data_IF_591561470247
#
_entry.id   IF_591561470247
#
_cell.length_a   1.000
_cell.length_b   1.000
_cell.length_c   1.000
_cell.angle_alpha   90.00
_cell.angle_beta   90.00
_cell.angle_gamma   90.00
#
_symmetry.space_group_name_H-M   'P 1'
#
loop_
_entity.id
_entity.type
_entity.pdbx_description
1 polymer ?
#
# COMPACT_ATOMS: atom_id res chain seq x y z
N UNK A 1 -4.53 -0.11 38.48
CA UNK A 1 -4.17 -1.47 39.33
C UNK A 1 -2.47 -1.50 39.72
N UNK A 2 -1.62 -1.34 40.49
CA UNK A 2 0.55 -2.15 40.91
C UNK A 2 0.17 -2.94 40.12
N UNK A 3 0.84 -3.26 38.84
CA UNK A 3 0.77 -4.79 38.51
C UNK A 3 1.91 -5.45 39.03
N UNK A 4 1.91 -6.81 38.95
CA UNK A 4 2.63 -8.08 39.92
C UNK A 4 2.34 -9.18 38.87
N UNK A 5 2.51 -10.46 39.72
CA UNK A 5 2.84 -11.71 38.94
C UNK A 5 1.25 -12.44 38.15
N UNK A 6 0.68 -11.82 39.32
CA UNK A 6 -0.74 -12.63 39.58
C UNK A 6 -1.75 -11.51 38.65
N UNK A 7 -1.83 -10.12 38.86
CA UNK A 7 -2.44 -9.60 37.95
C UNK A 7 -1.94 -7.96 37.55
N UNK A 8 -2.42 -7.90 36.79
CA UNK A 8 -1.75 -6.33 35.74
C UNK A 8 -3.07 -5.72 35.12
N UNK A 9 -2.68 -3.95 34.86
CA UNK A 9 -3.84 -3.58 34.47
C UNK A 9 -3.72 -3.63 32.85
N UNK A 10 -4.76 -3.18 32.21
CA UNK A 10 -4.55 -3.43 30.84
C UNK A 10 -5.03 -1.42 30.62
N UNK A 11 -4.88 -1.19 28.98
CA UNK A 11 -5.72 -0.13 28.51
C UNK A 11 -7.07 0.21 28.31
N UNK A 12 -7.40 -0.97 27.45
CA UNK A 12 -8.76 -1.42 27.12
C UNK A 12 -9.68 -2.13 28.23
N UNK A 13 -10.79 -0.81 28.37
CA UNK A 13 -11.22 -0.93 29.83
C UNK A 13 -12.83 -1.57 29.75
N UNK A 14 -12.67 -1.92 27.99
CA UNK A 14 -13.91 -2.98 27.94
C UNK A 14 -13.72 -4.33 26.75
N UNK A 15 -12.36 -4.67 28.17
CA UNK A 15 -11.86 -6.05 27.98
C UNK A 15 -12.90 -7.06 28.31
N UNK A 16 -13.64 -6.89 30.04
CA UNK A 16 -14.35 -7.64 30.52
C UNK A 16 -15.60 -8.06 29.58
N UNK A 17 -16.01 -6.75 28.64
CA UNK A 17 -17.15 -7.07 27.75
C UNK A 17 -16.88 -7.39 26.56
N UNK A 18 -15.91 -7.80 26.16
CA UNK A 18 -15.17 -7.96 24.68
C UNK A 18 -14.74 -9.50 24.42
N UNK A 19 -14.37 -10.40 25.92
CA UNK A 19 -13.94 -11.59 25.66
C UNK A 19 -15.19 -12.63 26.73
N UNK A 20 -14.77 -13.47 25.73
CA UNK A 20 -15.50 -14.66 27.02
C UNK A 20 -14.60 -16.16 26.85
N UNK A 21 -15.13 -16.89 28.11
CA UNK A 21 -14.23 -18.09 28.56
C UNK A 21 -13.86 -18.67 27.00
N UNK A 22 -12.63 -19.05 27.05
CA UNK A 22 -12.16 -20.03 26.24
C UNK A 22 -11.78 -19.21 25.07
N UNK A 23 -11.58 -17.72 24.80
CA UNK A 23 -11.12 -16.99 23.90
C UNK A 23 -9.45 -16.69 24.11
N UNK A 24 -8.59 -16.73 23.06
CA UNK A 24 -7.09 -16.33 23.87
C UNK A 24 -6.98 -14.46 23.50
N UNK A 25 -5.92 -14.95 24.68
CA UNK A 25 -5.24 -13.42 24.38
C UNK A 25 -3.84 -13.39 24.54
N UNK A 26 -3.26 -12.64 23.57
CA UNK A 26 -2.11 -12.95 23.13
C UNK A 26 -1.28 -11.55 23.83
N UNK A 27 -0.05 -11.78 23.94
CA UNK A 27 0.73 -10.95 24.67
C UNK A 27 2.11 -10.43 24.37
N UNK A 28 2.89 -9.74 24.14
CA UNK A 28 4.16 -9.46 23.37
C UNK A 28 4.40 -9.78 22.27
N UNK A 29 3.25 -9.55 21.05
CA UNK A 29 3.21 -10.25 19.67
C UNK A 29 3.47 -11.77 19.76
N UNK A 30 2.39 -12.27 20.79
CA UNK A 30 2.01 -13.58 20.78
C UNK A 30 2.77 -14.74 21.77
N UNK A 31 4.22 -14.49 22.42
CA UNK A 31 4.81 -14.95 23.14
C UNK A 31 4.49 -14.98 24.25
N UNK A 32 3.43 -14.63 25.06
CA UNK A 32 2.64 -15.48 25.98
C UNK A 32 1.09 -15.47 25.59
N UNK A 33 0.92 -16.40 25.37
CA UNK A 33 -0.43 -17.04 25.40
C UNK A 33 -1.54 -17.21 26.74
N UNK A 34 -2.63 -16.72 26.87
CA UNK A 34 -3.11 -16.68 28.03
C UNK A 34 -4.85 -16.69 27.04
N UNK A 35 -5.37 -17.84 28.12
CA UNK A 35 -6.86 -18.53 27.76
C UNK A 35 -7.72 -18.10 29.06
N UNK A 36 -8.65 -17.02 28.73
CA UNK A 36 -9.93 -16.81 29.45
C UNK A 36 -10.60 -18.00 30.16
N UNK A 37 -10.61 -17.94 31.37
CA UNK A 37 -11.49 -18.75 32.40
C UNK A 37 -12.90 -18.45 32.30
N UNK A 38 -12.54 -17.00 32.95
CA UNK A 38 -13.86 -16.40 33.51
C UNK A 38 -13.50 -15.07 33.65
N UNK A 39 -14.70 -14.62 33.94
CA UNK A 39 -14.65 -12.73 33.86
C UNK A 39 -15.62 -12.57 35.35
N UNK A 40 -14.95 -11.94 35.92
CA UNK A 40 -15.23 -11.44 37.62
C UNK A 40 -15.19 -10.21 37.66
N UNK A 41 -16.30 -9.24 37.34
CA UNK A 41 -16.61 -8.18 36.90
C UNK A 41 -15.57 -7.54 36.61
N UNK A 42 -14.80 -6.47 36.97
CA UNK A 42 -13.75 -6.21 35.83
C UNK A 42 -12.51 -7.00 35.83
N UNK A 43 -12.52 -7.67 36.12
CA UNK A 43 -10.84 -8.77 36.37
C UNK A 43 -11.39 -9.88 35.15
N UNK A 44 -10.23 -10.18 34.19
CA UNK A 44 -10.56 -11.32 33.07
C UNK A 44 -9.52 -12.32 33.61
N UNK A 45 -9.90 -13.55 34.22
CA UNK A 45 -8.89 -14.73 34.82
C UNK A 45 -8.49 -15.26 34.05
N UNK A 46 -7.34 -15.79 33.19
CA UNK A 46 -6.91 -16.08 32.13
C UNK A 46 -6.04 -17.64 33.02
N UNK A 47 -5.85 -18.72 32.42
CA UNK A 47 -4.66 -19.60 32.14
C UNK A 47 -3.59 -19.21 31.30
N UNK A 48 -2.62 -19.39 31.76
CA UNK A 48 -1.16 -19.62 30.95
C UNK A 48 -0.64 -20.63 29.98
N UNK A 49 -1.52 -20.74 28.63
CA UNK A 49 -0.77 -21.51 28.29
C UNK A 49 0.24 -21.75 27.71
N UNK A 50 0.99 -20.61 27.24
CA UNK A 50 2.50 -20.34 26.81
C UNK A 50 3.62 -19.45 28.04
N UNK A 51 3.78 -19.61 28.82
CA UNK A 51 4.58 -18.17 29.65
C UNK A 51 5.77 -17.85 28.85
N UNK A 52 6.21 -16.51 29.53
CA UNK A 52 7.58 -15.89 28.96
C UNK A 52 7.24 -14.23 29.66
N UNK A 53 8.32 -13.61 29.31
CA UNK A 53 9.21 -12.69 30.09
C UNK A 53 7.67 -11.59 29.41
N UNK A 54 6.86 -10.91 30.34
CA UNK A 54 6.23 -9.68 30.35
C UNK A 54 6.91 -8.55 30.81
N UNK A 55 7.01 -7.42 29.80
CA UNK A 55 7.32 -5.93 30.86
C UNK A 55 6.11 -5.15 30.54
N UNK A 56 6.75 -4.08 31.05
CA UNK A 56 5.57 -3.05 31.36
C UNK A 56 5.14 -2.22 29.77
N UNK A 57 3.76 -2.01 29.32
CA UNK A 57 3.60 -1.43 28.45
C UNK A 57 3.27 -2.30 27.12
N UNK A 58 3.54 -3.56 27.01
CA UNK A 58 3.73 -4.86 25.74
C UNK A 58 2.05 -4.66 25.41
N UNK A 59 2.16 -4.96 24.08
CA UNK A 59 1.04 -4.60 22.99
C UNK A 59 0.20 -6.37 23.70
N UNK A 60 -1.12 -5.92 23.44
CA UNK A 60 -2.32 -6.98 23.91
C UNK A 60 -2.75 -7.17 22.42
N UNK A 61 -3.25 -8.49 21.62
CA UNK A 61 -3.90 -9.13 20.96
C UNK A 61 -5.49 -10.16 21.10
N UNK A 62 -6.00 -9.88 20.35
CA UNK A 62 -7.16 -10.79 20.60
C UNK A 62 -8.06 -11.18 19.30
N UNK A 63 -7.20 -12.29 19.17
CA UNK A 63 -7.83 -12.81 17.59
C UNK A 63 -9.40 -13.55 17.70
N UNK A 64 -9.89 -12.79 16.55
CA UNK A 64 -11.30 -12.92 16.33
C UNK A 64 -12.20 -12.69 17.00
N UNK A 65 -11.71 -11.20 17.91
CA UNK A 65 -12.73 -10.31 18.56
C UNK A 65 -12.37 -8.64 17.93
N UNK A 66 -13.59 -8.40 17.52
CA UNK A 66 -13.65 -6.73 17.18
C UNK A 66 -13.83 -5.96 18.55
N UNK A 67 -13.07 -5.09 18.79
CA UNK A 67 -12.73 -4.04 19.59
C UNK A 67 -13.36 -3.04 19.37
N UNK A 68 -14.30 -3.03 20.50
CA UNK A 68 -15.72 -2.08 20.32
C UNK A 68 -14.43 -0.31 21.07
N UNK A 69 -14.93 0.67 20.42
CA UNK A 69 -15.14 1.87 20.71
C UNK A 69 -14.51 2.97 19.62
N UNK A 70 -14.16 3.96 19.77
CA UNK A 70 -13.40 4.96 18.82
C UNK A 70 -12.28 4.68 18.28
N UNK A 71 -12.33 4.76 16.94
CA UNK A 71 -11.11 3.89 16.05
C UNK A 71 -9.88 4.77 16.11
N UNK A 72 -10.18 6.14 16.49
CA UNK A 72 -9.04 7.58 17.13
C UNK A 72 -8.74 7.50 18.51
N UNK A 73 -7.60 7.15 18.87
CA UNK A 73 -7.26 7.73 19.98
C UNK A 73 -7.04 9.34 20.38
N UNK A 74 -7.08 10.28 20.76
CA UNK A 74 -6.68 11.13 21.69
C UNK A 74 -5.19 11.36 21.03
N UNK A 75 -4.29 10.25 20.80
CA UNK A 75 -3.21 10.91 20.61
C UNK A 75 -2.89 10.76 19.17
N UNK A 76 -3.53 9.57 18.67
CA UNK A 76 -3.74 9.52 17.04
C UNK A 76 -4.32 11.12 16.54
N UNK A 77 -5.39 11.16 17.02
CA UNK A 77 -5.70 12.25 17.06
C UNK A 77 -5.09 13.80 16.62
N UNK A 78 -3.75 14.10 17.96
CA UNK A 78 -3.09 14.36 18.08
C UNK A 78 -2.14 14.86 16.46
N UNK A 79 -1.44 13.69 16.34
CA UNK A 79 -0.50 12.86 15.49
C UNK A 79 -1.02 13.34 14.25
N UNK A 80 -2.54 13.36 13.89
CA UNK A 80 -2.79 13.32 12.39
C UNK A 80 -2.90 14.54 12.31
N UNK A 81 -3.15 15.99 13.67
CA UNK A 81 -3.26 17.17 13.45
C UNK A 81 -1.76 17.78 12.76
N UNK A 82 -0.87 17.54 13.76
CA UNK A 82 0.73 17.48 13.35
C UNK A 82 1.09 17.42 11.64
N UNK A 83 0.25 16.04 11.39
CA UNK A 83 0.83 15.21 10.37
C UNK A 83 0.21 16.67 8.83
N UNK A 84 -1.09 17.31 9.24
CA UNK A 84 -1.57 17.85 8.49
C UNK A 84 -0.61 19.71 8.25
N UNK A 85 -0.22 20.05 9.53
CA UNK A 85 0.25 21.23 9.65
C UNK A 85 1.84 20.94 8.60
N UNK A 86 1.94 19.56 9.00
CA UNK A 86 3.54 19.16 7.80
C UNK A 86 3.31 18.55 6.80
N UNK A 87 1.95 18.88 5.89
CA UNK A 87 1.66 18.35 5.09
C UNK A 87 2.25 17.01 4.59
N UNK A 88 1.87 16.16 5.11
CA UNK A 88 1.95 14.73 4.46
C UNK A 88 1.37 14.30 3.16
N UNK A 89 1.86 13.49 2.55
CA UNK A 89 0.91 12.88 1.39
C UNK A 89 0.24 11.62 1.91
N UNK A 90 0.33 10.97 3.02
CA UNK A 90 -0.34 9.54 3.29
C UNK A 90 -0.13 9.62 4.82
N UNK A 91 -0.82 9.11 5.22
CA UNK A 91 -1.21 8.36 6.45
C UNK A 91 -1.27 6.65 6.92
N UNK A 92 -0.61 6.16 7.11
CA UNK A 92 -1.39 4.94 7.84
C UNK A 92 -1.93 4.74 9.03
N UNK A 93 -3.22 4.22 8.48
CA UNK A 93 -4.08 3.71 9.93
C UNK A 93 -3.79 2.26 10.60
N UNK A 94 -3.20 2.65 11.74
CA UNK A 94 -2.83 0.88 12.07
C UNK A 94 -4.51 0.12 12.86
N UNK A 95 -3.98 -1.32 12.83
CA UNK A 95 -5.21 -2.06 13.09
C UNK A 95 -6.80 -1.78 12.63
N UNK A 96 -6.40 -1.45 11.43
CA UNK A 96 -7.89 -1.01 10.88
C UNK A 96 -8.80 -2.48 10.51
N UNK A 97 -9.94 -2.45 10.90
CA UNK A 97 -10.74 -4.09 10.76
C UNK A 97 -12.17 -3.40 10.30
N UNK A 98 -12.72 -2.13 10.01
CA UNK A 98 -13.89 -2.40 9.37
C UNK A 98 -13.66 -1.36 8.46
N UNK A 99 -14.53 -0.19 7.49
CA UNK A 99 -14.52 0.69 6.98
C UNK A 99 -15.35 1.53 7.41
N UNK A 100 -16.00 1.54 9.06
CA UNK A 100 -16.42 2.77 9.10
C UNK A 100 -15.21 3.13 10.25
N UNK A 101 -13.88 2.13 10.73
CA UNK A 101 -12.65 2.92 10.90
C UNK A 101 -12.31 3.86 9.72
N UNK A 102 -12.64 3.97 8.48
CA UNK A 102 -11.88 4.55 7.72
C UNK A 102 -12.62 5.83 7.24
N UNK A 103 -14.06 5.46 7.49
CA UNK A 103 -14.90 7.13 7.46
C UNK A 103 -14.56 7.68 8.27
N UNK A 104 -14.44 6.93 9.83
CA UNK A 104 -14.10 7.67 11.40
C UNK A 104 -12.85 8.48 11.02
N UNK A 105 -11.60 8.19 10.27
CA UNK A 105 -10.18 8.61 9.76
C UNK A 105 -10.66 9.91 8.95
N UNK A 106 -11.04 9.57 7.71
CA UNK A 106 -11.46 10.50 6.90
C UNK A 106 -12.42 11.78 7.32
N UNK A 107 -13.38 11.21 8.11
CA UNK A 107 -13.67 13.06 8.22
C UNK A 107 -13.21 13.18 9.13
N UNK A 108 -12.47 12.74 10.26
CA UNK A 108 -11.30 13.42 11.19
C UNK A 108 -10.77 14.23 10.30
N UNK A 109 -9.52 14.28 9.32
CA UNK A 109 -8.77 14.72 8.32
C UNK A 109 -9.55 15.72 7.63
N UNK A 110 -10.78 15.54 7.32
CA UNK A 110 -11.72 16.42 6.51
C UNK A 110 -11.90 17.35 7.35
N UNK A 111 -12.48 17.12 8.23
CA UNK A 111 -12.81 18.36 9.06
C UNK A 111 -11.68 19.35 9.31
N UNK A 112 -10.26 18.32 9.59
CA UNK A 112 -9.15 19.69 9.93
C UNK A 112 -8.08 20.01 8.71
N UNK A 113 -8.61 20.07 7.62
CA UNK A 113 -8.07 20.60 6.57
C UNK A 113 -7.04 19.45 5.79
N UNK A 114 -7.11 18.03 6.24
CA UNK A 114 -6.88 17.03 5.71
C UNK A 114 -6.98 16.08 4.40
N UNK A 115 -8.33 16.74 3.72
CA UNK A 115 -9.10 16.37 2.69
C UNK A 115 -8.01 15.71 1.42
N UNK A 116 -6.56 16.47 1.34
CA UNK A 116 -5.48 16.01 0.32
C UNK A 116 -4.70 14.86 0.68
N UNK A 117 -4.73 14.24 2.31
CA UNK A 117 -3.95 13.34 2.54
C UNK A 117 -4.61 11.92 2.16
N UNK A 118 -3.74 11.09 1.93
CA UNK A 118 -4.32 9.59 1.49
C UNK A 118 -4.00 9.07 2.49
N UNK A 119 -4.92 7.89 2.91
CA UNK A 119 -5.26 6.92 3.68
C UNK A 119 -4.41 5.83 3.52
N UNK A 120 -3.58 5.00 4.05
CA UNK A 120 -3.54 3.81 3.71
C UNK A 120 -3.42 2.61 5.12
N UNK A 121 -4.81 1.55 4.97
CA UNK A 121 -5.34 0.52 5.92
C UNK A 121 -4.24 -0.43 6.16
N UNK A 122 -3.56 -0.45 7.61
CA UNK A 122 -3.06 -1.57 7.80
C UNK A 122 -3.84 -2.67 8.35
N UNK A 123 -3.63 -3.32 7.45
CA UNK A 123 -4.45 -4.88 7.83
C UNK A 123 -3.25 -5.73 8.30
N UNK A 124 -4.37 -5.77 9.91
CA UNK A 124 -3.06 -6.64 11.24
C UNK A 124 -4.34 -7.47 12.11
N UNK A 125 -5.61 -7.92 11.70
CA UNK A 125 -6.34 -8.63 11.89
C UNK A 125 -7.22 -9.54 11.33
N UNK A 126 -8.15 -10.54 11.26
CA UNK A 126 -8.67 -10.97 10.60
C UNK A 126 -10.10 -10.40 10.30
N UNK A 127 -10.46 -9.13 10.53
CA UNK A 127 -11.55 -8.56 10.59
C UNK A 127 -11.41 -7.64 9.01
N UNK A 128 -10.16 -7.10 9.24
CA UNK A 128 -9.51 -6.13 8.10
C UNK A 128 -9.16 -7.18 7.08
N UNK A 129 -8.73 -8.25 6.82
CA UNK A 129 -8.87 -9.15 5.81
C UNK A 129 -10.29 -9.44 5.46
N UNK A 130 -11.44 -9.51 6.26
CA UNK A 130 -12.69 -9.74 5.58
C UNK A 130 -13.54 -9.04 5.36
N UNK A 131 -13.25 -7.43 5.96
CA UNK A 131 -13.90 -6.22 5.45
C UNK A 131 -12.48 -5.33 4.33
N UNK A 132 -12.05 -6.31 3.53
CA UNK A 132 -10.97 -5.38 2.73
C UNK A 132 -11.71 -4.30 1.66
N UNK A 133 -12.65 -4.82 0.88
CA UNK A 133 -13.35 -4.38 0.32
C UNK A 133 -13.90 -3.01 0.67
N UNK A 134 -14.92 -3.19 1.67
CA UNK A 134 -15.72 -1.98 2.49
C UNK A 134 -14.39 -1.04 2.86
N UNK A 135 -13.18 -0.95 3.50
CA UNK A 135 -12.14 -0.44 3.85
C UNK A 135 -11.71 0.56 2.53
N UNK A 136 -11.41 -0.43 1.36
CA UNK A 136 -11.43 -0.04 0.31
C UNK A 136 -11.83 0.90 -0.45
N UNK A 137 -12.91 1.32 -0.09
CA UNK A 137 -14.00 1.92 -0.65
C UNK A 137 -13.27 3.72 -0.42
N UNK A 138 -13.36 3.93 0.84
CA UNK A 138 -12.17 4.93 1.78
C UNK A 138 -10.51 4.96 1.20
N UNK A 139 -10.19 3.86 1.48
CA UNK A 139 -8.86 3.80 1.52
C UNK A 139 -8.06 3.81 -0.04
N UNK A 140 -6.63 4.76 0.37
CA UNK A 140 -6.21 4.64 -1.25
C UNK A 140 -5.13 3.88 -1.20
N UNK A 141 -4.71 2.87 -0.19
CA UNK A 141 -4.37 1.79 -0.02
C UNK A 141 -3.88 0.49 0.49
N UNK A 142 -3.56 -0.22 0.88
CA UNK A 142 -3.37 -1.20 2.02
C UNK A 142 -2.08 -1.32 2.38
N UNK A 143 -2.08 -1.99 3.54
CA UNK A 143 -0.21 -2.04 4.37
C UNK A 143 -0.98 -3.77 4.48
N UNK A 144 -0.09 -4.58 4.29
CA UNK A 144 0.23 -6.20 4.99
C UNK A 144 1.10 -5.74 5.99
N UNK A 145 0.69 -5.98 6.81
CA UNK A 145 1.27 -5.88 8.17
C UNK A 145 1.70 -6.91 8.79
N UNK A 146 2.86 -7.65 8.49
CA UNK A 146 2.85 -9.31 8.49
C UNK A 146 3.15 -9.89 10.14
N UNK A 147 3.74 -8.99 10.15
CA UNK A 147 4.25 -8.80 12.16
C UNK A 147 2.91 -8.76 13.21
N UNK A 148 2.40 -8.34 13.08
CA UNK A 148 0.68 -8.33 13.98
C UNK A 148 0.14 -9.45 13.67
N UNK A 149 -0.36 -9.23 11.97
CA UNK A 149 -1.10 -9.99 11.18
C UNK A 149 -1.27 -11.48 11.35
N UNK A 150 0.25 -12.10 11.90
CA UNK A 150 1.15 -13.46 12.13
C UNK A 150 0.82 -14.03 13.88
N UNK A 151 0.43 -12.79 14.40
CA UNK A 151 -0.14 -12.95 15.95
C UNK A 151 -2.05 -12.63 15.79
N UNK A 152 -2.29 -12.10 15.04
CA UNK A 152 -3.94 -11.89 15.27
C UNK A 152 -4.57 -13.45 14.38
N UNK A 153 -4.13 -13.83 13.36
CA UNK A 153 -4.50 -14.95 12.67
C UNK A 153 -3.32 -16.12 12.59
N UNK A 154 -3.61 -17.41 11.90
CA UNK A 154 -2.84 -18.58 12.19
C UNK A 154 -1.63 -18.44 11.07
N UNK A 155 -0.23 -18.30 11.57
CA UNK A 155 0.76 -18.14 10.48
C UNK A 155 0.62 -18.51 9.51
N UNK A 156 0.33 -19.57 9.38
CA UNK A 156 0.20 -20.45 8.38
C UNK A 156 -0.50 -19.77 7.20
N UNK A 157 -1.75 -19.54 7.45
CA UNK A 157 -2.54 -18.87 6.78
C UNK A 157 -1.88 -17.42 6.10
N UNK A 158 -1.29 -16.77 6.85
CA UNK A 158 -0.58 -15.90 6.33
C UNK A 158 -0.11 -15.00 4.52
N UNK A 159 0.87 -16.30 4.32
CA UNK A 159 0.76 -16.26 2.71
C UNK A 159 -0.06 -16.09 2.13
N UNK A 160 -0.99 -16.65 2.05
CA UNK A 160 -2.33 -17.21 1.16
C UNK A 160 -3.24 -15.92 1.04
N UNK A 161 -3.20 -14.99 2.87
CA UNK A 161 -4.10 -13.64 2.81
C UNK A 161 -3.12 -13.04 1.95
N UNK A 162 -2.00 -12.67 2.20
CA UNK A 162 -1.46 -11.59 1.70
C UNK A 162 -1.73 -11.89 0.09
N UNK A 163 -1.71 -13.08 -0.36
CA UNK A 163 -2.22 -13.08 -2.14
C UNK A 163 -2.94 -12.39 -2.39
N UNK A 164 -4.57 -13.09 -1.52
CA UNK A 164 -5.50 -12.62 -1.53
C UNK A 164 -5.53 -11.12 -1.09
N UNK A 165 -4.97 -10.06 -0.40
CA UNK A 165 -5.44 -9.10 -0.10
C UNK A 165 -4.64 -8.28 -1.95
N UNK A 166 -3.01 -8.49 -2.37
CA UNK A 166 -3.01 -7.93 -3.31
C UNK A 166 -3.72 -8.18 -4.32
N UNK A 167 -4.41 -8.96 -4.61
CA UNK A 167 -5.04 -9.34 -5.71
C UNK A 167 -6.31 -8.42 -6.18
N UNK A 168 -7.05 -8.39 -4.23
CA UNK A 168 -8.28 -7.96 -4.74
C UNK A 168 -8.16 -6.10 -4.43
N UNK A 169 -6.98 -5.89 -3.96
CA UNK A 169 -6.55 -4.56 -4.29
C UNK A 169 -5.92 -4.34 -5.16
N UNK A 170 -4.99 -5.02 -5.84
CA UNK A 170 -4.71 -4.67 -7.29
C UNK A 170 -5.88 -3.89 -8.45
N UNK A 171 -6.82 -5.53 -8.13
CA UNK A 171 -8.16 -5.25 -9.54
C UNK A 171 -8.96 -3.96 -8.99
N UNK A 172 -9.16 -3.84 -7.45
CA UNK A 172 -9.71 -2.35 -7.49
C UNK A 172 -9.00 -0.73 -7.71
N UNK A 173 -7.72 -1.03 -7.89
CA UNK A 173 -7.16 -0.17 -8.34
C UNK A 173 -6.30 0.48 -6.90
N UNK A 174 -6.16 -0.13 -5.94
CA UNK A 174 -5.68 0.47 -4.78
C UNK A 174 -4.20 0.08 -4.43
N UNK A 175 -3.03 0.61 -4.00
CA UNK A 175 -2.03 0.46 -3.63
C UNK A 175 -1.77 -0.98 -2.81
N UNK A 176 -0.82 -1.70 -3.20
CA UNK A 176 -0.70 -2.77 -1.83
C UNK A 176 0.89 -2.78 -0.98
N UNK A 177 1.17 -2.21 -0.09
CA UNK A 177 2.52 -2.30 0.44
C UNK A 177 2.80 -4.13 1.07
N UNK A 178 3.77 -4.19 1.21
CA UNK A 178 4.22 -5.71 1.76
C UNK A 178 5.08 -5.54 3.14
N UNK A 179 4.60 -5.48 4.31
CA UNK A 179 5.62 -4.65 5.47
C UNK A 179 5.83 -5.97 6.28
N UNK A 180 6.96 -4.99 7.13
CA UNK A 180 7.35 -5.99 8.13
C UNK A 180 8.21 -7.20 7.91
N UNK A 181 9.24 -7.81 8.69
CA UNK A 181 10.49 -8.93 8.67
C UNK A 181 10.80 -9.11 7.08
N UNK A 182 10.88 -7.82 6.08
CA UNK A 182 11.10 -8.22 5.22
C UNK A 182 12.69 -8.78 4.54
N UNK A 183 13.63 -8.20 5.52
CA UNK A 183 14.87 -8.32 5.71
C UNK A 183 15.23 -8.08 6.68
N UNK A 184 14.69 -8.70 8.00
CA UNK A 184 14.96 -8.28 9.45
C UNK A 184 16.26 -8.92 9.66
N UNK A 185 17.02 -9.90 9.52
CA UNK A 185 18.12 -9.81 9.58
C UNK A 185 19.41 -9.02 9.78
N UNK A 186 19.39 -7.96 8.51
CA UNK A 186 19.86 -6.82 8.03
C UNK A 186 20.03 -5.37 9.06
N UNK A 187 19.17 -5.65 10.17
CA UNK A 187 19.34 -4.34 11.11
C UNK A 187 20.41 -4.94 12.16
N UNK A 188 20.70 -6.43 12.25
CA UNK A 188 22.55 -6.59 12.47
C UNK A 188 23.09 -7.08 11.54
N UNK A 189 23.25 -7.22 10.66
CA UNK A 189 24.31 -8.57 9.79
C UNK A 189 24.36 -7.39 8.64
N UNK A 190 24.90 -7.35 7.24
CA UNK A 190 25.52 -6.55 6.41
C UNK A 190 24.90 -7.54 4.81
N UNK A 191 24.44 -9.19 5.26
CA UNK A 191 23.46 -9.73 4.55
C UNK A 191 22.20 -10.45 4.91
N UNK A 192 21.36 -10.52 4.41
CA UNK A 192 19.35 -10.92 4.76
C UNK A 192 20.06 -12.46 4.21
N UNK A 193 19.54 -13.64 5.10
CA UNK A 193 19.00 -14.56 4.41
C UNK A 193 18.80 -15.18 3.43
N UNK A 194 18.48 -16.20 2.78
CA UNK A 194 17.97 -16.83 1.53
C UNK A 194 16.52 -16.61 1.88
N UNK A 195 16.02 -17.19 3.23
CA UNK A 195 14.52 -16.97 3.32
C UNK A 195 14.18 -15.51 2.80
N UNK A 196 14.83 -14.41 3.32
CA UNK A 196 14.39 -12.71 3.60
C UNK A 196 14.29 -12.49 1.70
N UNK A 197 15.24 -13.23 0.95
CA UNK A 197 15.42 -12.76 -0.15
C UNK A 197 14.41 -13.43 -1.64
N UNK A 198 14.10 -14.94 -0.84
CA UNK A 198 13.22 -15.59 -1.20
C UNK A 198 11.75 -14.80 -1.04
N UNK A 199 11.08 -14.10 0.08
CA UNK A 199 10.10 -13.34 0.80
C UNK A 199 10.04 -12.35 0.00
N UNK A 200 10.89 -11.05 -0.21
CA UNK A 200 11.08 -9.88 -1.18
C UNK A 200 10.63 -10.03 -2.66
N UNK A 201 11.35 -11.15 -3.40
CA UNK A 201 10.95 -11.80 -4.27
C UNK A 201 9.58 -12.51 -4.73
N UNK A 202 9.01 -13.03 -3.32
CA UNK A 202 7.74 -13.40 -3.62
C UNK A 202 6.69 -12.24 -3.47
N UNK A 203 6.94 -11.21 -2.65
CA UNK A 203 5.98 -10.42 -2.56
C UNK A 203 5.98 -9.60 -3.83
N UNK A 204 6.58 -9.50 -4.73
CA UNK A 204 7.07 -9.22 -5.75
C UNK A 204 6.51 -9.60 -7.38
N UNK A 205 6.53 -10.96 -7.24
CA UNK A 205 5.83 -11.88 -8.15
C UNK A 205 4.11 -11.89 -7.39
N UNK A 206 3.58 -11.47 -6.23
CA UNK A 206 2.60 -11.48 -5.80
C UNK A 206 2.10 -10.16 -6.68
N UNK A 207 3.14 -9.06 -6.95
CA UNK A 207 2.56 -7.93 -7.56
C UNK A 207 2.12 -6.63 -6.50
N UNK A 208 2.75 -6.58 -5.68
CA UNK A 208 2.74 -5.65 -4.67
C UNK A 208 3.31 -4.39 -5.48
N UNK A 209 2.91 -2.85 -5.09
CA UNK A 209 2.88 -1.94 -5.18
C UNK A 209 3.81 -1.38 -4.66
N UNK A 210 4.65 -1.40 -3.22
CA UNK A 210 5.78 -1.50 -2.53
C UNK A 210 6.07 -2.73 -1.77
N UNK A 211 7.30 -2.55 -1.14
CA UNK A 211 8.11 -3.09 -0.16
C UNK A 211 8.66 -2.48 0.85
N UNK A 212 8.15 -2.89 2.20
CA UNK A 212 8.50 -1.87 3.06
C UNK A 212 9.90 -2.19 4.41
N UNK A 213 10.77 -1.38 4.11
CA UNK A 213 11.64 -2.12 5.53
C UNK A 213 11.42 -1.04 6.86
N UNK A 214 11.13 -1.76 7.59
CA UNK A 214 11.09 -1.45 9.24
C UNK A 214 12.10 -0.78 10.27
N UNK A 215 12.83 -1.46 11.05
CA UNK A 215 13.80 -1.81 11.68
C UNK A 215 14.74 -1.38 11.19
N UNK A 216 15.01 -2.06 9.95
CA UNK A 216 16.07 -2.45 9.27
C UNK A 216 16.65 -0.81 8.36
N UNK A 217 16.22 -0.06 8.12
CA UNK A 217 15.96 1.21 8.21
C UNK A 217 16.29 2.30 8.84
N UNK A 218 15.53 2.05 10.25
CA UNK A 218 15.03 2.98 10.65
C UNK A 218 15.99 3.05 12.38
N UNK A 219 16.46 2.23 12.37
CA UNK A 219 17.61 1.80 13.77
C UNK A 219 18.52 0.44 13.26
N UNK A 220 18.14 0.17 12.27
CA UNK A 220 19.66 -0.95 11.84
C UNK A 220 21.13 -0.24 11.55
N UNK A 221 22.01 -1.76 11.64
CA UNK A 221 23.37 -1.16 11.38
C UNK A 221 23.82 -0.57 9.93
N UNK A 222 22.90 -1.84 9.03
CA UNK A 222 23.25 -1.33 7.70
C UNK A 222 21.96 -0.79 6.89
N UNK A 223 21.14 0.54 7.05
CA UNK A 223 20.13 1.35 6.19
C UNK A 223 20.10 1.58 4.94
N UNK A 224 21.06 1.58 4.51
CA UNK A 224 21.90 2.05 3.32
C UNK A 224 21.86 0.20 2.34
N UNK A 225 22.72 0.05 3.05
CA UNK A 225 22.60 -1.66 2.37
C UNK A 225 21.26 -2.56 1.95
N UNK A 226 20.08 -2.35 3.05
CA UNK A 226 19.21 -3.04 3.18
C UNK A 226 18.43 -2.52 2.26
N UNK A 227 17.95 -1.31 1.83
CA UNK A 227 17.32 -0.32 0.60
C UNK A 227 17.97 -1.06 -0.67
N UNK A 228 19.14 -0.80 -0.96
CA UNK A 228 20.05 -1.64 -1.94
C UNK A 228 19.94 -2.93 -2.70
N UNK A 229 20.03 -3.68 -1.42
CA UNK A 229 19.44 -4.93 -1.56
C UNK A 229 18.13 -5.48 -1.98
N UNK A 230 16.74 -4.56 -0.95
CA UNK A 230 15.58 -4.79 -1.37
C UNK A 230 15.69 -4.42 -2.90
N UNK A 231 16.17 -3.24 -3.22
CA UNK A 231 15.99 -3.03 -4.76
C UNK A 231 16.59 -3.68 -6.13
N UNK A 232 18.02 -4.27 -5.41
CA UNK A 232 18.26 -5.13 -6.43
C UNK A 232 17.56 -6.53 -6.64
N UNK A 233 16.89 -7.30 -5.60
CA UNK A 233 16.12 -8.15 -5.34
C UNK A 233 14.73 -8.02 -6.27
N UNK A 234 14.07 -6.44 -6.06
CA UNK A 234 12.67 -6.46 -6.60
C UNK A 234 12.96 -6.58 -7.87
N UNK A 235 14.39 -5.74 -8.95
CA UNK A 235 14.69 -4.77 -10.22
C UNK A 235 15.19 -6.96 -10.62
N UNK A 236 16.17 -7.62 -10.40
CA UNK A 236 15.82 -9.04 -10.54
C UNK A 236 14.96 -9.69 -10.58
N UNK A 237 13.22 -10.28 -9.94
CA UNK A 237 12.44 -10.37 -10.17
C UNK A 237 11.76 -10.04 -11.09
N UNK A 238 11.75 -8.67 -11.14
CA UNK A 238 10.97 -7.61 -12.16
C UNK A 238 11.17 -8.48 -13.91
N UNK A 239 12.57 -8.51 -13.75
CA UNK A 239 12.95 -9.45 -14.98
C UNK A 239 12.86 -10.79 -15.47
N UNK A 240 12.06 -11.44 -14.43
CA UNK A 240 11.82 -12.95 -14.44
C UNK A 240 10.42 -13.18 -14.61
N UNK A 241 9.62 -11.82 -14.54
CA UNK A 241 8.20 -12.03 -14.47
C UNK A 241 7.79 -11.93 -16.38
N UNK A 242 7.47 -13.03 -16.80
CA UNK A 242 5.81 -12.96 -17.76
C UNK A 242 4.64 -12.65 -17.98
N UNK A 243 5.44 -10.77 -17.99
CA UNK A 243 4.10 -9.42 -17.72
C UNK A 243 3.25 -10.07 -18.60
N UNK A 244 3.42 -10.15 -20.20
CA UNK A 244 2.35 -10.63 -21.10
C UNK A 244 1.50 -11.34 -21.04
N UNK A 245 2.02 -12.44 -20.51
CA UNK A 245 1.36 -14.22 -20.45
C UNK A 245 0.82 -13.76 -19.30
N UNK A 246 0.89 -13.10 -17.98
CA UNK A 246 -0.48 -12.89 -16.49
C UNK A 246 -1.28 -11.70 -17.37
N UNK A 247 -1.11 -10.83 -17.67
CA UNK A 247 -1.87 -9.77 -18.65
C UNK A 247 -2.96 -10.50 -19.02
N UNK A 248 -2.74 -11.28 -19.87
CA UNK A 248 -3.72 -11.98 -20.91
C UNK A 248 -4.64 -12.97 -19.99
N UNK A 249 -4.33 -13.38 -19.26
CA UNK A 249 -4.47 -14.35 -18.56
C UNK A 249 -5.86 -14.14 -17.35
N UNK A 250 -5.56 -12.69 -17.09
CA UNK A 250 -6.01 -11.98 -15.59
C UNK A 250 -7.44 -11.51 -16.10
N UNK A 251 -8.16 -11.87 -15.41
CA UNK A 251 -9.95 -11.87 -15.63
C UNK A 251 -10.10 -10.39 -15.22
N UNK A 252 -10.67 -9.85 -15.91
CA UNK A 252 -10.77 -7.98 -15.88
C UNK A 252 -12.52 -7.50 -15.53
N UNK A 253 -12.97 -7.17 -14.68
CA UNK A 253 -14.60 -6.60 -14.81
C UNK A 253 -14.36 -5.30 -14.64
N UNK A 254 -14.63 -4.88 -15.89
CA UNK A 254 -14.88 -3.39 -16.16
C UNK A 254 -15.84 -2.83 -15.11
N UNK A 255 -15.84 -1.53 -14.33
CA UNK A 255 -16.65 -1.07 -13.61
C UNK A 255 -17.16 0.30 -14.41
N UNK A 256 -15.89 0.97 -14.59
CA UNK A 256 -16.00 2.31 -15.85
C UNK A 256 -15.28 2.64 -16.71
N UNK A 257 -15.94 3.65 -17.07
CA UNK A 257 -14.89 3.86 -18.41
C UNK A 257 -13.13 3.84 -17.90
N UNK A 258 -13.33 4.42 -17.13
CA UNK A 258 -11.15 4.90 -16.48
C UNK A 258 -10.71 3.32 -16.70
N UNK A 259 -11.34 2.19 -16.15
CA UNK A 259 -11.06 1.10 -16.18
C UNK A 259 -10.90 0.44 -17.44
N UNK A 260 -11.49 0.79 -18.44
CA UNK A 260 -11.66 0.26 -19.56
C UNK A 260 -10.37 0.83 -20.33
N UNK A 261 -10.19 1.93 -20.31
CA UNK A 261 -9.55 3.07 -21.25
C UNK A 261 -7.65 2.45 -20.10
N UNK A 262 -7.62 2.31 -19.30
CA UNK A 262 -6.63 2.23 -18.15
C UNK A 262 -5.86 0.93 -19.24
N UNK A 263 -7.25 -0.46 -19.18
CA UNK A 263 -6.57 -1.39 -19.71
C UNK A 263 -6.17 -1.50 -20.46
N UNK A 264 -7.26 -0.75 -22.00
CA UNK A 264 -6.69 -0.67 -23.13
C UNK A 264 -5.40 -0.43 -23.59
N UNK A 265 -5.00 1.22 -22.74
CA UNK A 265 -3.68 1.28 -22.40
C UNK A 265 -2.66 0.54 -22.41
N UNK A 266 -2.90 -0.43 -21.39
CA UNK A 266 -2.01 -1.32 -21.35
C UNK A 266 -1.71 -2.06 -22.64
N UNK A 267 -3.02 -2.46 -22.94
CA UNK A 267 -2.96 -3.69 -24.27
C UNK A 267 -2.76 -3.86 -25.41
N UNK A 268 -2.76 -1.87 -25.54
CA UNK A 268 -2.23 -1.51 -26.81
C UNK A 268 -1.07 -1.16 -27.03
N UNK A 269 0.15 -0.84 -25.64
CA UNK A 269 1.31 -0.28 -25.50
C UNK A 269 2.12 -1.85 -25.96
N UNK A 270 1.44 -3.09 -25.43
CA UNK A 270 2.21 -4.16 -25.15
C UNK A 270 2.19 -5.03 -26.84
N UNK A 271 1.02 -5.05 -27.45
CA UNK A 271 0.81 -5.26 -28.90
C UNK A 271 1.60 -3.74 -30.28
N UNK A 272 2.01 -3.28 -29.83
CA UNK A 272 2.64 -1.96 -30.63
C UNK A 272 4.16 -2.45 -30.20
N UNK A 273 4.40 -3.18 -29.18
CA UNK A 273 5.72 -2.71 -28.22
C UNK A 273 6.05 -1.30 -28.64
N UNK A 274 5.38 -0.61 -27.91
CA UNK A 274 5.70 0.84 -27.15
C UNK A 274 7.15 1.15 -26.13
N UNK A 275 7.76 1.70 -26.38
CA UNK A 275 8.65 1.94 -25.46
C UNK A 275 8.07 2.69 -24.03
N UNK A 276 7.26 3.52 -23.99
CA UNK A 276 6.50 3.64 -22.85
C UNK A 276 5.45 4.06 -23.07
N UNK A 277 4.37 4.17 -21.75
CA UNK A 277 2.85 4.41 -21.63
C UNK A 277 2.98 6.05 -21.14
N UNK A 278 2.77 7.43 -21.61
CA UNK A 278 2.50 8.38 -20.93
C UNK A 278 1.06 8.54 -20.17
N UNK A 279 0.87 9.02 -19.32
CA UNK A 279 -0.20 9.40 -18.92
C UNK A 279 -0.40 10.34 -18.20
N UNK A 280 -0.74 11.97 -18.73
CA UNK A 280 -1.64 13.16 -18.13
C UNK A 280 -1.87 13.07 -16.76
N UNK A 281 -2.31 13.01 -15.68
CA UNK A 281 -3.72 13.10 -14.73
C UNK A 281 -2.73 13.83 -13.39
N UNK A 282 -3.88 15.16 -13.49
CA UNK A 282 -3.86 16.11 -12.36
C UNK A 282 -4.03 15.59 -11.11
N UNK A 283 -4.73 14.54 -10.51
CA UNK A 283 -5.08 13.78 -8.75
C UNK A 283 -3.87 12.70 -8.84
N UNK A 284 -3.13 11.89 -10.09
CA UNK A 284 -2.43 11.23 -10.43
C UNK A 284 -3.46 9.81 -10.22
N UNK A 285 -4.71 9.63 -10.48
CA UNK A 285 -5.88 8.30 -10.39
C UNK A 285 -5.94 7.66 -11.63
N UNK A 286 -5.77 8.34 -12.97
CA UNK A 286 -4.96 7.59 -13.76
C UNK A 286 -4.05 6.76 -13.77
N UNK A 287 -2.94 7.62 -13.45
CA UNK A 287 -1.36 6.71 -13.97
C UNK A 287 -1.65 5.51 -12.66
N UNK A 288 -2.21 5.74 -11.34
CA UNK A 288 -2.62 4.45 -11.05
C UNK A 288 -3.53 3.94 -11.81
N UNK A 289 -4.73 3.75 -11.98
CA UNK A 289 -4.99 3.22 -12.72
C UNK A 289 -4.90 1.81 -13.77
N UNK A 290 -3.91 2.99 -14.76
CA UNK A 290 -3.14 2.16 -15.73
C UNK A 290 -1.91 1.06 -15.14
N UNK A 291 -1.20 1.72 -13.73
CA UNK A 291 -0.03 1.19 -12.91
C UNK A 291 -1.00 -0.09 -12.38
N UNK A 292 -1.90 0.04 -12.31
CA UNK A 292 -2.80 -1.46 -11.34
C UNK A 292 -2.40 -2.27 -12.30
N UNK A 293 -2.56 -2.83 -13.54
CA UNK A 293 -2.69 -3.86 -14.47
C UNK A 293 -0.70 -4.26 -14.48
N UNK A 294 0.02 -4.05 -13.91
CA UNK A 294 1.42 -4.59 -14.04
C UNK A 294 1.88 -4.58 -14.94
N UNK A 295 1.67 -3.52 -16.39
CA UNK A 295 2.20 -3.85 -17.63
C UNK A 295 3.66 -3.45 -17.17
N UNK A 296 4.41 -4.45 -18.14
CA UNK A 296 6.12 -4.52 -18.55
C UNK A 296 6.82 -2.77 -19.04
N UNK A 297 5.55 -2.65 -20.00
CA UNK A 297 5.55 -1.00 -20.75
C UNK A 297 6.13 -0.07 -19.30
N UNK A 298 7.14 0.81 -19.61
CA UNK A 298 6.99 1.87 -18.35
C UNK A 298 6.42 2.68 -18.00
N UNK A 299 5.71 3.38 -17.21
CA UNK A 299 4.92 4.20 -16.95
C UNK A 299 5.69 6.04 -16.86
N UNK A 300 5.35 7.10 -17.09
CA UNK A 300 5.60 8.10 -17.19
C UNK A 300 4.18 8.68 -16.71
N UNK A 301 3.89 9.50 -14.86
CA UNK A 301 2.56 9.71 -14.76
C UNK A 301 3.05 11.38 -14.82
N UNK A 302 2.52 12.38 -15.86
CA UNK A 302 2.58 13.66 -15.31
C UNK A 302 1.40 14.06 -15.30
N UNK A 303 1.80 15.19 -14.70
CA UNK A 303 0.71 15.80 -13.69
C UNK A 303 1.02 17.63 -13.42
N UNK A 304 0.49 18.45 -12.87
CA UNK A 304 0.87 19.74 -12.65
C UNK A 304 0.82 19.88 -10.58
N UNK A 305 0.22 18.60 -10.26
CA UNK A 305 -0.19 18.54 -8.63
C UNK A 305 1.39 18.05 -8.44
N UNK A 306 2.27 18.74 -7.73
CA UNK A 306 2.94 18.41 -6.56
C UNK A 306 2.83 16.83 -5.27
N UNK A 307 1.16 17.76 -4.79
CA UNK A 307 1.14 16.31 -4.00
C UNK A 307 0.83 15.10 -4.77
N UNK A 308 0.34 15.40 -6.49
CA UNK A 308 0.24 14.03 -6.77
C UNK A 308 1.25 13.43 -7.63
N UNK A 309 2.41 14.49 -7.83
CA UNK A 309 3.86 13.69 -8.08
C UNK A 309 4.01 13.07 -6.96
N UNK A 310 4.26 12.85 -5.36
CA UNK A 310 4.61 12.39 -4.25
C UNK A 310 3.66 10.82 -4.59
N UNK A 311 2.92 11.21 -4.47
CA UNK A 311 1.65 10.21 -3.91
C UNK A 311 2.14 8.96 -5.06
N UNK A 312 2.13 9.43 -6.17
CA UNK A 312 2.56 8.35 -7.78
C UNK A 312 4.07 7.69 -7.20
N UNK A 313 5.19 8.51 -6.51
CA UNK A 313 6.09 7.55 -6.29
C UNK A 313 5.67 6.34 -5.78
N UNK A 314 4.47 5.88 -4.89
CA UNK A 314 4.37 4.27 -4.58
C UNK A 314 3.44 3.79 -5.02
N UNK A 315 3.48 4.10 -6.69
CA UNK A 315 2.61 3.50 -7.58
C UNK A 315 3.33 3.15 -8.45
N UNK A 316 2.96 1.18 -8.68
CA UNK A 316 3.90 0.25 -9.43
C UNK A 316 4.34 0.76 -10.40
N UNK A 317 5.78 0.70 -10.97
CA UNK A 317 6.46 1.04 -12.48
C UNK A 317 5.84 2.34 -12.66
N UNK A 318 5.41 3.48 -12.23
CA UNK A 318 5.29 4.77 -12.48
C UNK A 318 6.19 5.86 -12.38
N UNK A 319 6.76 6.40 -13.04
CA UNK A 319 7.86 6.99 -12.83
C UNK A 319 6.91 8.62 -12.93
N UNK A 320 6.97 9.15 -11.73
CA UNK A 320 6.33 10.60 -12.05
C UNK A 320 6.90 11.92 -12.39
N UNK A 321 6.50 12.53 -13.08
CA UNK A 321 7.10 13.96 -13.68
C UNK A 321 6.19 15.21 -13.79
N UNK A 322 6.81 16.35 -12.64
CA UNK A 322 5.91 17.63 -12.63
C UNK A 322 6.01 17.98 -14.41
N UNK A 323 4.87 19.08 -14.82
CA UNK A 323 4.89 19.38 -15.90
C UNK A 323 4.32 20.84 -15.28
N UNK A 324 4.20 21.92 -16.70
CA UNK A 324 3.20 22.80 -16.57
C UNK A 324 1.75 22.46 -16.92
N UNK A 325 0.83 23.63 -16.36
CA UNK A 325 -0.22 23.47 -17.49
C UNK A 325 -0.22 24.38 -18.72
N UNK A 326 -0.49 23.42 -19.70
CA UNK A 326 -0.51 23.19 -21.21
C UNK A 326 -2.22 23.89 -21.52
N UNK A 327 -2.18 25.13 -22.88
CA UNK A 327 -2.85 25.46 -23.32
C UNK A 327 -3.82 24.80 -24.18
N UNK A 328 -3.71 23.85 -24.73
CA UNK A 328 -4.13 22.73 -25.51
C UNK A 328 -3.70 21.29 -25.79
N UNK A 329 -4.77 20.17 -26.21
CA UNK A 329 -4.37 18.80 -25.83
C UNK A 329 -2.69 18.54 -26.79
N UNK A 330 -2.98 19.44 -27.68
CA UNK A 330 -1.87 18.89 -29.25
C UNK A 330 -0.52 19.28 -28.37
N UNK A 331 -0.60 20.32 -27.66
CA UNK A 331 0.25 20.84 -26.75
C UNK A 331 1.16 19.97 -25.72
N UNK A 332 -0.07 19.82 -24.96
CA UNK A 332 0.40 18.77 -23.66
C UNK A 332 1.06 17.87 -24.43
N UNK A 333 0.42 16.81 -25.60
CA UNK A 333 1.07 15.48 -26.33
C UNK A 333 2.12 15.72 -26.73
N UNK A 334 2.71 16.68 -27.57
CA UNK A 334 3.81 17.16 -27.81
C UNK A 334 5.20 17.29 -26.71
N UNK A 335 4.43 18.09 -25.57
CA UNK A 335 5.44 17.48 -24.44
C UNK A 335 5.34 16.81 -23.77
N UNK A 336 4.70 15.80 -24.01
CA UNK A 336 4.48 14.63 -23.51
C UNK A 336 5.56 13.21 -23.79
N UNK A 337 5.57 13.72 -25.25
CA UNK A 337 6.67 12.60 -25.76
C UNK A 337 7.87 13.54 -26.19
N UNK A 338 8.50 14.39 -26.21
CA UNK A 338 9.22 15.18 -25.73
C UNK A 338 10.05 15.05 -24.33
N UNK A 339 9.62 14.97 -23.37
CA UNK A 339 9.73 14.64 -22.00
C UNK A 339 10.21 13.07 -21.73
N UNK A 340 8.80 12.16 -22.35
CA UNK A 340 9.47 11.34 -22.17
C UNK A 340 10.60 10.66 -23.40
N UNK A 341 10.62 10.73 -24.91
CA UNK A 341 12.19 10.55 -25.38
C UNK A 341 13.39 11.68 -24.42
N UNK A 342 13.30 12.57 -23.91
CA UNK A 342 14.28 12.83 -22.99
C UNK A 342 14.88 12.02 -21.92
N UNK A 343 13.92 11.52 -21.05
CA UNK A 343 13.94 10.83 -19.61
C UNK A 343 14.30 8.98 -20.54
N UNK A 344 13.61 8.94 -21.75
CA UNK A 344 14.10 7.47 -21.62
C UNK A 344 14.99 7.17 -22.67
N UNK A 345 15.42 8.07 -23.00
CA UNK A 345 16.78 8.36 -24.18
C UNK A 345 15.85 7.39 -25.57
N UNK A 346 14.73 7.84 -26.18
CA UNK A 346 13.85 7.07 -27.38
C UNK A 346 14.58 7.89 -28.48
N UNK A 347 14.26 7.00 -29.65
CA UNK A 347 14.67 6.82 -30.69
C UNK A 347 13.35 7.29 -32.21
N UNK A 348 13.90 7.95 -32.75
CA UNK A 348 13.28 7.86 -34.32
C UNK A 348 12.66 6.85 -34.70
N UNK A 349 11.09 6.76 -34.51
CA UNK A 349 10.23 5.46 -34.87
C UNK A 349 9.60 4.68 -33.86
N UNK A 350 10.32 5.02 -32.72
CA UNK A 350 9.96 4.62 -31.12
C UNK A 350 8.30 4.85 -31.21
N UNK A 351 7.99 3.59 -30.61
CA UNK A 351 6.17 3.78 -30.20
C UNK A 351 6.10 4.36 -28.98
N UNK A 352 5.25 5.45 -28.64
CA UNK A 352 4.43 5.95 -27.16
C UNK A 352 3.37 5.44 -27.41
N UNK A 353 2.68 5.11 -26.06
CA UNK A 353 1.06 5.19 -26.12
C UNK A 353 0.96 6.80 -24.73
N UNK A 354 -0.43 7.33 -25.12
CA UNK A 354 -0.61 8.37 -24.51
C UNK A 354 -2.06 8.41 -23.98
N UNK A 355 -2.12 8.84 -22.36
CA UNK A 355 -3.34 8.59 -22.28
C UNK A 355 -3.80 9.52 -20.85
N UNK A 356 -5.04 10.17 -21.07
CA UNK A 356 -5.17 11.31 -20.22
C UNK A 356 -6.87 11.60 -20.27
N UNK A 357 -7.03 13.02 -19.99
CA UNK A 357 -8.50 13.46 -20.05
C UNK A 357 -8.36 15.02 -20.67
N UNK A 358 -9.29 15.51 -20.93
CA UNK A 358 -9.25 16.80 -21.60
C UNK A 358 -9.05 17.86 -21.21
N UNK A 359 -7.98 18.98 -21.27
CA UNK A 359 -7.74 20.43 -20.86
C UNK A 359 -8.29 20.70 -20.51
N UNK A 360 -7.85 21.39 -18.61
CA UNK A 360 -9.33 21.88 -18.24
C UNK A 360 -10.13 21.21 -17.77
N UNK A 361 -10.20 19.92 -17.79
CA UNK A 361 -11.37 18.83 -17.35
C UNK A 361 -10.45 19.01 -16.52
N UNK A 362 -11.85 18.75 -15.04
CA UNK A 362 -11.36 18.38 -13.77
C UNK A 362 -10.87 16.67 -13.64
N UNK A 363 -10.18 16.62 -12.12
CA UNK A 363 -9.86 14.74 -11.97
C UNK A 363 -11.24 14.32 -12.31
N UNK A 364 -11.01 13.04 -13.04
CA UNK A 364 -11.90 11.75 -13.41
C UNK A 364 -11.91 11.91 -14.95
N UNK A 365 -11.39 12.88 -15.75
CA UNK A 365 -12.12 13.13 -17.29
C UNK A 365 -11.23 12.28 -18.39
N UNK A 366 -10.62 11.49 -17.75
CA UNK A 366 -9.82 10.65 -18.69
C UNK A 366 -10.67 9.77 -19.94
N UNK A 367 -10.49 10.47 -20.93
CA UNK A 367 -11.32 9.72 -22.02
C UNK A 367 -10.71 9.62 -23.17
N UNK A 368 -9.27 9.69 -23.65
CA UNK A 368 -8.30 9.29 -24.54
C UNK A 368 -7.32 8.30 -24.25
N UNK A 369 -7.21 7.11 -25.60
CA UNK A 369 -5.81 6.80 -26.00
C UNK A 369 -5.24 7.56 -27.59
N UNK A 370 -4.06 8.21 -27.39
CA UNK A 370 -3.23 7.93 -28.49
C UNK A 370 -2.03 7.27 -28.53
N UNK A 371 -1.67 6.72 -29.92
CA UNK A 371 -0.58 6.28 -30.41
C UNK A 371 0.53 7.05 -31.08
N UNK A 372 1.67 7.36 -30.78
CA UNK A 372 2.38 8.32 -31.43
C UNK A 372 3.36 7.92 -31.80
N UNK A 373 4.05 8.04 -32.62
CA UNK A 373 6.10 7.85 -32.75
C UNK A 373 6.69 9.10 -32.68
N UNK A 374 7.86 8.53 -32.18
CA UNK A 374 9.31 9.54 -31.80
C UNK A 374 9.21 10.20 -33.44
N UNK A 375 9.70 11.18 -33.60
CA UNK A 375 9.85 11.97 -34.48
C UNK A 375 11.07 12.74 -34.58
N UNK A 376 12.03 13.04 -35.49
CA UNK A 376 13.20 13.89 -35.53
C UNK A 376 12.65 15.53 -35.29
N UNK A 377 13.28 16.16 -33.93
CA UNK A 377 12.99 17.55 -34.41
C UNK A 377 12.91 18.37 -35.16
N UNK A 378 12.62 18.66 -36.63
CA UNK A 378 13.73 19.79 -37.43
C UNK A 378 14.77 20.20 -36.86
N UNK A 379 16.02 20.20 -36.76
CA UNK A 379 16.83 21.39 -36.69
C UNK A 379 16.70 22.86 -36.83
N UNK A 380 16.36 23.18 -35.85
CA UNK A 380 15.69 25.10 -35.97
C UNK A 380 17.58 25.67 -36.28
#
# INVERSE_FOLDING_TARGET
>A
VEGDQEKVSVSYKDLPHSVEPGDKILVNNGLVVCIVKEIQQEDVICTVETGGVISDHKSMNFPGKLMQGDFLSEQDKSDLLFGIENGIDFVAASFVSTGDDMREMREFLDKNGGKDISIIAKIENRSGVENIEDICEVASGVMVARGDLGVEIDYMEVPAVQKEIVSKCRLLGRRVIIATEMLESMITNVRPTRAEISDVANAVYDGASAIMLSGESAAGKYPVEAVSVMARVAEYTENHIHYRERFKKEEIQFRDDLDAISHTTCQMAMDLDAKCIVVSSVSGRTARMVSRFRCEIPIIGMTTSLRAYYKLALSWGVTPMLCEQYDSLDVMLYHAVSVATEYLGLKEGDRIVLTGGQIGGGAGSTNMIKVEKVHRRPAL
#
